data_IF_334450521256
#
_entry.id   IF_334450521256
#
_cell.length_a   1.000
_cell.length_b   1.000
_cell.length_c   1.000
_cell.angle_alpha   90.00
_cell.angle_beta   90.00
_cell.angle_gamma   90.00
#
_symmetry.space_group_name_H-M   'P 1'
#
loop_
_entity.id
_entity.type
_entity.pdbx_description
1 polymer ?
#
# COMPACT_ATOMS: atom_id res chain seq x y z
N UNK A 1 -12.01 6.08 15.22
CA UNK A 1 -12.04 5.36 14.03
C UNK A 1 -13.62 5.78 14.00
N UNK A 2 -14.90 5.06 14.43
CA UNK A 2 -15.96 5.32 13.98
C UNK A 2 -16.73 6.19 14.35
N UNK A 3 -16.31 7.42 15.13
CA UNK A 3 -16.14 9.00 15.34
C UNK A 3 -15.79 9.73 13.74
N UNK A 4 -14.39 8.91 13.68
CA UNK A 4 -14.61 10.07 12.61
C UNK A 4 -15.07 9.52 11.09
N UNK A 5 -15.96 8.62 10.96
CA UNK A 5 -17.12 8.08 9.80
C UNK A 5 -16.47 7.04 9.65
N UNK A 6 -15.50 6.32 9.97
CA UNK A 6 -14.86 5.27 9.38
C UNK A 6 -16.09 3.78 9.09
N UNK A 7 -15.80 3.17 8.31
CA UNK A 7 -16.60 2.05 8.15
C UNK A 7 -16.03 0.85 7.52
N UNK A 8 -14.99 0.87 6.83
CA UNK A 8 -14.32 -0.24 6.47
C UNK A 8 -12.74 -0.27 6.98
N UNK A 9 -12.43 -1.01 7.13
CA UNK A 9 -10.70 -1.26 7.62
C UNK A 9 -10.24 -2.53 6.16
N UNK A 10 -9.21 -2.28 5.42
CA UNK A 10 -8.56 -3.04 4.34
C UNK A 10 -6.98 -3.39 5.27
N UNK A 11 -6.86 -4.35 5.62
CA UNK A 11 -6.01 -5.32 5.97
C UNK A 11 -4.49 -5.79 4.89
N UNK A 12 -3.87 -5.16 4.13
CA UNK A 12 -2.95 -5.36 3.04
C UNK A 12 -1.67 -6.00 3.44
N UNK A 13 -1.84 -6.68 4.98
CA UNK A 13 -0.83 -7.79 5.69
C UNK A 13 -0.89 -9.13 4.79
N UNK A 14 0.10 -9.84 4.92
CA UNK A 14 -0.17 -11.68 4.63
C UNK A 14 -0.95 -12.38 5.66
N UNK A 15 -1.67 -12.90 5.69
CA UNK A 15 -2.33 -13.81 7.06
C UNK A 15 -1.15 -14.51 8.01
N UNK A 16 -0.07 -14.52 7.57
CA UNK A 16 0.96 -15.09 8.40
C UNK A 16 1.81 -14.16 9.36
N UNK A 17 1.58 -13.25 8.42
CA UNK A 17 2.11 -11.52 9.19
C UNK A 17 0.41 -11.18 10.33
N UNK A 18 -0.79 -11.36 10.12
CA UNK A 18 -1.57 -11.58 11.11
C UNK A 18 -1.49 -12.86 12.00
N UNK A 19 -1.10 -13.61 11.84
CA UNK A 19 -0.79 -14.76 12.90
C UNK A 19 -0.22 -14.29 13.96
N UNK A 20 1.63 -14.02 13.17
CA UNK A 20 2.37 -13.35 14.25
C UNK A 20 1.99 -11.94 15.33
N UNK A 21 1.29 -10.85 14.54
CA UNK A 21 1.21 -9.86 15.06
C UNK A 21 -0.94 -9.83 14.69
N UNK A 22 -1.69 -10.17 15.46
CA UNK A 22 -2.97 -10.38 15.19
C UNK A 22 -3.25 -9.14 15.03
N UNK A 23 -4.76 -8.73 14.08
CA UNK A 23 -5.26 -7.26 14.17
C UNK A 23 -6.60 -7.14 15.07
N UNK A 24 -6.66 -6.76 16.22
CA UNK A 24 -8.22 -6.76 17.11
C UNK A 24 -9.45 -6.39 16.38
N UNK A 25 -9.20 -6.03 15.36
CA UNK A 25 -10.32 -5.44 14.41
C UNK A 25 -10.79 -6.77 13.56
N UNK A 26 -10.03 -7.83 13.84
CA UNK A 26 -10.31 -8.98 12.55
C UNK A 26 -11.15 -10.03 13.33
N UNK A 27 -10.52 -9.57 15.12
CA UNK A 27 -11.73 -11.12 15.89
C UNK A 27 -12.73 -10.26 16.25
N UNK A 28 -13.42 -8.53 16.54
CA UNK A 28 -13.75 -8.04 16.96
C UNK A 28 -13.81 -6.40 16.40
N UNK A 29 -14.22 -6.25 15.19
CA UNK A 29 -14.52 -4.86 14.49
C UNK A 29 -15.67 -4.31 15.07
N UNK A 30 -15.86 -2.90 15.61
CA UNK A 30 -16.74 -1.94 16.27
C UNK A 30 -17.95 -2.73 14.89
N UNK A 31 -18.89 -1.96 15.83
CA UNK A 31 -20.57 -2.21 15.58
C UNK A 31 -20.55 -1.21 14.13
N UNK A 32 -20.88 -1.13 12.95
CA UNK A 32 -20.82 -0.93 11.89
C UNK A 32 -19.61 -0.37 11.23
N UNK A 33 -18.52 -1.25 11.47
CA UNK A 33 -16.88 -1.25 10.66
C UNK A 33 -16.70 -2.94 10.34
N UNK A 34 -16.45 -3.02 9.15
CA UNK A 34 -16.21 -4.12 8.41
C UNK A 34 -14.96 -4.23 8.29
N UNK A 35 -14.24 -5.45 8.75
CA UNK A 35 -12.67 -5.68 8.32
C UNK A 35 -12.66 -6.61 7.06
N UNK A 36 -11.59 -6.49 6.72
CA UNK A 36 -11.38 -7.27 5.16
C UNK A 36 -9.68 -7.54 5.34
N UNK A 37 -9.34 -8.33 4.90
CA UNK A 37 -7.99 -8.82 4.79
C UNK A 37 -7.59 -8.98 3.20
N UNK A 38 -7.16 -8.06 2.91
CA UNK A 38 -6.75 -8.58 1.27
C UNK A 38 -5.13 -8.30 1.07
N UNK A 39 -4.44 -9.37 1.32
CA UNK A 39 -3.10 -9.50 1.25
C UNK A 39 -2.57 -9.13 -0.48
N UNK A 40 -1.48 -7.83 -0.11
CA UNK A 40 -1.15 -7.18 -1.40
C UNK A 40 -0.28 -8.43 -1.79
N UNK A 41 0.56 -8.55 -1.27
CA UNK A 41 1.69 -9.59 -1.70
C UNK A 41 1.74 -10.74 -1.12
N UNK A 42 1.48 -12.02 -2.25
CA UNK A 42 1.84 -13.41 -1.16
C UNK A 42 3.07 -13.59 -0.97
N UNK A 43 3.49 -14.98 -0.28
CA UNK A 43 4.92 -15.62 -0.17
C UNK A 43 6.03 -15.45 -1.24
N UNK A 44 4.96 -16.26 -2.12
CA UNK A 44 6.04 -16.17 -3.86
C UNK A 44 6.43 -15.36 -4.34
N UNK A 45 5.44 -14.17 -3.92
CA UNK A 45 5.85 -12.68 -4.65
C UNK A 45 7.04 -11.93 -4.26
N UNK A 46 6.95 -12.02 -2.63
CA UNK A 46 7.33 -11.52 -1.20
C UNK A 46 9.15 -12.34 -1.89
N UNK A 47 9.14 -13.65 -2.41
CA UNK A 47 10.23 -14.44 -2.17
C UNK A 47 10.87 -13.64 -3.57
N UNK A 48 10.12 -14.08 -4.86
CA UNK A 48 10.82 -12.88 -5.91
C UNK A 48 10.90 -11.64 -6.02
N UNK A 49 10.41 -10.85 -5.26
CA UNK A 49 11.30 -9.77 -5.19
C UNK A 49 12.85 -9.72 -4.49
N UNK A 50 12.90 -10.47 -3.99
CA UNK A 50 14.47 -10.65 -2.58
C UNK A 50 15.73 -11.26 -3.52
N UNK A 51 15.26 -11.00 -4.92
CA UNK A 51 16.39 -11.65 -6.14
C UNK A 51 17.49 -10.17 -6.20
N UNK A 52 18.44 -9.75 -6.37
CA UNK A 52 19.06 -8.74 -6.24
C UNK A 52 18.95 -7.87 -7.59
N UNK A 53 18.88 -6.46 -7.08
CA UNK A 53 18.70 -5.55 -7.98
C UNK A 53 18.06 -4.67 -7.69
N UNK A 54 18.81 -3.70 -6.71
CA UNK A 54 18.09 -2.15 -6.26
C UNK A 54 16.75 -1.98 -6.36
N UNK A 55 17.09 -1.48 -4.51
CA UNK A 55 15.64 -0.70 -3.61
C UNK A 55 14.41 -0.49 -4.41
N UNK A 56 14.48 0.58 -5.63
CA UNK A 56 13.85 1.27 -6.07
C UNK A 56 13.26 0.16 -7.21
N UNK A 57 13.66 -1.01 -7.22
CA UNK A 57 13.46 -2.32 -8.47
C UNK A 57 11.96 -2.85 -7.65
N UNK A 58 12.10 -2.97 -5.97
CA UNK A 58 11.43 -3.17 -5.01
C UNK A 58 9.85 -3.13 -5.30
N UNK A 59 9.69 -1.66 -5.36
CA UNK A 59 8.54 -1.07 -5.57
C UNK A 59 7.51 -1.38 -6.89
N UNK A 60 8.75 -1.11 -8.06
CA UNK A 60 8.26 -1.26 -9.47
C UNK A 60 7.74 -3.01 -9.42
N UNK A 61 8.74 -3.66 -8.85
CA UNK A 61 8.03 -5.46 -8.92
C UNK A 61 7.34 -5.69 -8.00
N UNK A 62 6.70 -4.81 -7.34
CA UNK A 62 5.68 -5.17 -6.24
C UNK A 62 4.28 -4.76 -7.21
N UNK A 63 4.36 -3.36 -8.27
CA UNK A 63 3.28 -2.93 -8.97
C UNK A 63 3.53 -3.90 -10.30
N UNK A 64 4.48 -4.73 -10.52
CA UNK A 64 4.15 -5.65 -11.27
C UNK A 64 4.24 -6.97 -11.12
N UNK A 65 4.62 -7.72 -10.39
CA UNK A 65 4.17 -8.92 -9.93
C UNK A 65 3.08 -8.98 -8.85
N UNK A 66 2.35 -7.96 -8.54
CA UNK A 66 1.71 -7.96 -7.41
C UNK A 66 0.43 -7.02 -8.31
N UNK A 67 0.34 -7.12 -9.45
CA UNK A 67 -0.75 -6.44 -10.12
C UNK A 67 -2.50 -6.92 -9.85
N UNK A 68 -2.34 -8.42 -10.17
CA UNK A 68 -3.91 -8.66 -9.45
C UNK A 68 -4.45 -7.93 -8.32
N UNK A 69 -3.29 -8.53 -7.57
CA UNK A 69 -3.30 -8.42 -5.85
C UNK A 69 -3.49 -6.38 -5.68
N UNK A 70 -3.16 -5.65 -5.98
CA UNK A 70 -2.98 -3.99 -6.14
C UNK A 70 -4.59 -4.01 -6.82
N UNK A 71 -4.65 -4.55 -7.93
CA UNK A 71 -5.90 -4.26 -9.09
C UNK A 71 -7.55 -5.09 -7.97
N UNK A 72 -7.09 -6.22 -7.34
CA UNK A 72 -7.96 -6.20 -6.40
C UNK A 72 -8.59 -5.72 -5.12
N UNK A 73 -7.20 -4.99 -4.54
CA UNK A 73 -7.30 -4.17 -3.41
C UNK A 73 -8.01 -2.57 -3.49
N UNK A 74 -7.54 -1.85 -4.76
CA UNK A 74 -9.02 -1.38 -5.03
C UNK A 74 -10.22 -1.36 -5.62
N UNK A 75 -10.11 -2.73 -5.86
CA UNK A 75 -12.20 -2.94 -6.17
C UNK A 75 -12.56 -3.42 -4.90
N UNK A 76 -11.96 -3.62 -3.67
CA UNK A 76 -11.86 -3.79 -2.60
C UNK A 76 -12.67 -2.05 -2.00
N UNK A 77 -11.78 -1.13 -1.94
CA UNK A 77 -11.72 0.07 -1.61
C UNK A 77 -13.02 0.57 -2.50
N UNK A 78 -13.35 0.32 -3.86
CA UNK A 78 -14.34 0.00 -4.20
C UNK A 78 -15.68 0.21 -3.83
N UNK A 79 -15.85 -1.14 -3.30
CA UNK A 79 -16.77 -2.11 -3.15
C UNK A 79 -17.21 -1.78 -1.28
N UNK A 80 -15.60 -1.50 -0.67
CA UNK A 80 -16.47 -1.28 0.58
C UNK A 80 -17.73 -0.51 1.06
N UNK A 81 -18.52 -0.28 2.26
CA UNK A 81 -19.59 0.43 2.60
C UNK A 81 -19.37 2.15 2.81
N UNK A 82 -20.45 2.63 2.46
CA UNK A 82 -20.60 3.87 2.82
C UNK A 82 -19.73 4.99 3.87
N UNK A 83 -19.11 5.75 3.49
CA UNK A 83 -18.11 5.80 4.92
C UNK A 83 -16.94 5.82 4.68
N UNK A 84 -16.00 6.62 5.36
CA UNK A 84 -14.34 6.41 4.94
C UNK A 84 -13.82 4.99 5.09
N UNK A 85 -12.92 4.76 4.60
CA UNK A 85 -11.74 3.56 4.39
C UNK A 85 -11.06 3.84 4.99
N UNK A 86 -10.40 2.81 5.83
CA UNK A 86 -8.79 2.48 6.46
C UNK A 86 -7.72 1.31 5.62
N UNK A 87 -6.85 1.83 5.05
CA UNK A 87 -6.26 0.96 4.44
C UNK A 87 -4.92 1.17 5.14
N UNK A 88 -4.13 0.18 5.31
CA UNK A 88 -3.01 -0.15 6.35
C UNK A 88 -2.03 -1.26 5.92
N UNK A 89 -0.85 -1.78 6.03
CA UNK A 89 -0.27 -2.77 6.18
C UNK A 89 0.63 -2.98 7.73
N UNK A 90 2.03 -3.61 7.75
CA UNK A 90 2.62 -3.76 8.56
C UNK A 90 2.88 -2.27 9.60
N UNK A 91 3.71 -1.13 8.69
CA UNK A 91 4.40 0.09 8.82
C UNK A 91 3.35 0.96 8.22
N UNK A 92 2.33 0.61 7.30
CA UNK A 92 1.49 1.78 6.85
C UNK A 92 2.34 2.81 5.49
N UNK A 93 3.26 2.15 5.55
CA UNK A 93 4.30 2.65 4.59
C UNK A 93 4.36 2.47 3.16
N UNK A 94 4.82 0.94 2.97
CA UNK A 94 5.05 0.30 1.18
C UNK A 94 4.17 -0.08 0.81
N UNK A 95 3.46 -1.14 1.06
CA UNK A 95 2.24 -1.76 0.87
C UNK A 95 0.63 -0.42 0.30
N UNK A 96 0.67 -0.13 2.00
CA UNK A 96 -0.36 0.96 2.19
C UNK A 96 -0.04 2.51 0.63
N UNK A 97 1.20 3.02 0.69
CA UNK A 97 1.80 4.23 0.17
C UNK A 97 1.46 3.81 -1.51
N UNK A 98 1.98 2.61 -2.14
CA UNK A 98 1.67 2.11 -3.25
C UNK A 98 0.58 2.17 -3.92
N UNK A 99 -0.81 1.67 -3.28
CA UNK A 99 -2.17 1.24 -3.34
C UNK A 99 -2.58 2.93 -2.99
N UNK A 100 -2.52 3.96 -2.28
CA UNK A 100 -2.76 5.13 -2.16
C UNK A 100 -2.37 5.63 -3.34
N UNK A 101 -0.84 5.94 -3.60
CA UNK A 101 -0.82 6.34 -4.74
C UNK A 101 -1.73 5.92 -6.24
N UNK A 102 -1.73 4.86 -6.56
CA UNK A 102 -3.08 4.46 -7.45
C UNK A 102 -4.06 4.88 -7.21
N UNK A 103 -4.94 4.96 -5.78
CA UNK A 103 -5.77 5.70 -5.58
C UNK A 103 -6.09 6.95 -6.16
N UNK A 104 -5.18 7.98 -5.78
CA UNK A 104 -4.84 9.25 -6.06
C UNK A 104 -4.58 9.37 -7.62
N UNK A 105 -4.15 9.18 -8.10
CA UNK A 105 -3.75 8.91 -9.61
C UNK A 105 -4.91 9.31 -10.43
N UNK A 106 -6.19 7.84 -10.08
CA UNK A 106 -7.29 7.32 -10.37
C UNK A 106 -8.26 8.61 -10.44
N UNK A 107 -7.71 9.73 -9.20
CA UNK A 107 -8.51 10.85 -8.95
C UNK A 107 -7.64 12.42 -9.50
N UNK A 108 -7.03 12.00 -10.48
CA UNK A 108 -6.28 12.65 -11.32
C UNK A 108 -5.33 13.83 -10.46
N UNK A 109 -5.02 13.44 -9.49
CA UNK A 109 -3.95 13.79 -8.72
C UNK A 109 -2.78 14.04 -9.11
N UNK A 110 -1.50 15.25 -8.58
CA UNK A 110 -0.72 15.76 -9.73
C UNK A 110 0.29 14.30 -8.90
N UNK A 111 1.40 13.76 -9.88
CA UNK A 111 2.44 12.69 -9.31
C UNK A 111 3.06 13.38 -8.31
N UNK A 112 3.15 15.16 -7.86
CA UNK A 112 4.66 15.27 -7.24
C UNK A 112 3.30 15.84 -5.89
N UNK A 113 2.22 15.80 -6.28
CA UNK A 113 1.08 15.79 -4.90
C UNK A 113 1.59 14.00 -3.66
N UNK A 114 1.57 13.31 -5.08
CA UNK A 114 1.61 11.90 -4.32
C UNK A 114 2.62 11.50 -4.24
N UNK A 115 4.08 11.76 -4.67
CA UNK A 115 5.39 12.21 -3.85
C UNK A 115 5.35 12.59 -2.46
N UNK A 116 4.97 14.23 -2.67
CA UNK A 116 4.70 14.32 -1.04
C UNK A 116 3.86 13.79 0.09
N UNK A 117 2.55 13.32 -0.14
CA UNK A 117 2.01 11.80 0.52
C UNK A 117 3.40 11.17 1.02
N UNK A 118 3.49 10.28 -0.11
CA UNK A 118 4.32 9.22 0.25
C UNK A 118 5.63 9.44 0.82
N UNK A 119 6.65 10.70 0.57
CA UNK A 119 7.57 11.08 1.30
C UNK A 119 6.92 11.48 2.93
N UNK A 120 5.65 11.60 3.21
CA UNK A 120 5.88 12.14 4.42
C UNK A 120 5.16 10.92 5.77
N UNK A 121 5.19 10.10 4.92
CA UNK A 121 5.77 8.67 5.97
C UNK A 121 6.54 8.69 6.57
N UNK A 122 7.97 8.84 6.34
CA UNK A 122 9.17 8.83 6.48
C UNK A 122 9.30 9.96 7.79
N UNK A 123 8.55 10.96 8.11
CA UNK A 123 8.51 12.27 8.86
C UNK A 123 7.51 11.24 10.21
N UNK A 124 7.09 10.61 9.72
CA UNK A 124 6.06 9.81 11.18
C UNK A 124 6.75 8.96 11.67
N UNK A 125 7.11 8.28 10.52
CA UNK A 125 8.05 6.57 11.17
C UNK A 125 9.36 6.97 12.11
N UNK A 126 10.02 8.23 11.95
CA UNK A 126 11.03 8.16 12.31
C UNK A 126 11.62 8.02 13.46
N UNK A 127 10.36 8.34 14.48
CA UNK A 127 10.74 7.49 16.30
C UNK A 127 10.29 6.00 15.98
N UNK A 128 10.00 5.24 15.29
CA UNK A 128 9.83 4.11 15.32
C UNK A 128 11.01 3.27 15.01
N UNK A 129 11.69 4.19 13.72
CA UNK A 129 12.90 3.49 12.82
C UNK A 129 14.03 3.66 14.31
N UNK A 130 14.23 4.51 14.61
CA UNK A 130 15.18 5.08 15.61
C UNK A 130 15.09 4.05 16.57
N UNK A 131 14.05 3.64 17.08
CA UNK A 131 14.03 2.29 18.47
C UNK A 131 14.10 1.01 17.38
N UNK A 132 13.85 0.97 16.22
CA UNK A 132 14.34 -0.72 15.71
C UNK A 132 15.65 -0.27 15.68
N UNK A 133 16.60 0.81 15.18
CA UNK A 133 17.94 0.75 14.78
C UNK A 133 18.58 0.66 16.04
N UNK A 134 18.35 1.34 17.50
CA UNK A 134 18.88 1.22 18.76
C UNK A 134 18.67 -0.50 19.01
N UNK A 135 17.92 -0.87 19.41
CA UNK A 135 17.29 -2.74 19.24
C UNK A 135 17.96 -3.48 18.35
N UNK A 136 18.33 -2.99 17.18
CA UNK A 136 19.26 -4.12 16.56
C UNK A 136 20.61 -3.69 16.86
N UNK A 137 21.28 -5.03 17.28
CA UNK A 137 22.61 -4.69 17.96
C UNK A 137 23.56 -5.20 17.12
N UNK A 138 23.27 -6.16 16.10
CA UNK A 138 24.47 -5.88 14.64
C UNK A 138 24.36 -4.71 14.02
N UNK A 139 25.79 -4.55 13.71
CA UNK A 139 26.09 -3.12 12.71
C UNK A 139 25.85 -3.23 10.98
N UNK A 140 26.25 -4.77 10.69
CA UNK A 140 25.64 -4.57 9.46
C UNK A 140 24.41 -4.94 8.94
N UNK A 141 23.38 -5.28 10.11
CA UNK A 141 21.80 -5.35 9.64
C UNK A 141 21.16 -3.75 10.30
N UNK A 142 21.92 -3.46 11.19
CA UNK A 142 21.38 -1.59 11.83
C UNK A 142 21.92 -1.03 10.65
N UNK A 143 23.10 -0.89 9.68
CA UNK A 143 22.92 -0.39 8.14
C UNK A 143 22.10 -0.30 7.07
N UNK A 144 21.82 -1.43 6.97
CA UNK A 144 21.04 -2.24 5.91
C UNK A 144 19.28 -2.03 6.62
N UNK A 145 19.01 -2.06 7.85
CA UNK A 145 17.83 -1.82 8.23
C UNK A 145 17.59 0.17 7.51
N UNK A 146 18.90 0.80 8.24
CA UNK A 146 18.53 1.88 8.14
C UNK A 146 18.53 2.57 6.38
N UNK A 147 19.16 1.62 5.64
CA UNK A 147 18.89 2.30 3.82
C UNK A 147 17.41 1.77 3.75
N UNK A 148 17.19 0.37 4.64
CA UNK A 148 15.67 0.14 4.23
C UNK A 148 14.51 1.27 4.86
N UNK A 149 14.63 1.74 5.69
CA UNK A 149 13.73 2.87 5.76
C UNK A 149 13.59 4.23 4.85
N UNK A 150 14.18 4.28 3.85
CA UNK A 150 14.47 5.51 3.12
C UNK A 150 13.25 5.46 2.46
N UNK A 151 12.70 6.43 2.56
CA UNK A 151 11.28 6.71 1.76
C UNK A 151 11.13 8.28 0.85
N UNK A 152 11.90 7.58 -0.42
CA UNK A 152 12.16 8.82 -1.40
C UNK A 152 11.01 8.98 -2.31
N UNK A 153 10.97 10.04 -2.88
CA UNK A 153 10.10 10.55 -3.63
C UNK A 153 10.27 9.95 -5.13
N UNK A 154 10.95 9.72 -5.42
CA UNK A 154 11.81 8.65 -6.84
C UNK A 154 10.81 7.26 -6.60
N UNK A 155 10.73 6.65 -5.43
CA UNK A 155 10.29 5.14 -5.40
C UNK A 155 8.90 5.33 -6.02
N UNK A 156 8.22 6.11 -5.37
CA UNK A 156 6.77 6.36 -6.25
C UNK A 156 6.53 6.37 -7.37
N UNK A 157 7.35 7.72 -7.50
CA UNK A 157 7.64 7.96 -9.12
C UNK A 157 7.85 6.95 -10.05
N UNK A 158 8.78 6.03 -9.99
CA UNK A 158 8.93 4.99 -10.68
C UNK A 158 8.20 4.06 -10.67
N UNK A 159 7.14 3.92 -9.54
CA UNK A 159 5.88 3.07 -9.81
C UNK A 159 5.19 3.53 -10.71
N UNK A 160 4.80 4.90 -10.59
CA UNK A 160 3.85 5.50 -11.39
C UNK A 160 3.82 5.48 -12.58
N UNK A 161 5.62 5.78 -13.00
CA UNK A 161 6.00 5.97 -14.23
C UNK A 161 5.67 4.31 -15.40
N UNK A 162 5.71 3.53 -14.25
CA UNK A 162 5.92 1.85 -14.49
C UNK A 162 4.35 1.66 -15.20
N UNK A 163 3.51 2.16 -14.48
CA UNK A 163 2.04 1.94 -14.70
C UNK A 163 1.73 2.63 -15.87
N UNK A 164 2.20 4.06 -16.50
CA UNK A 164 2.31 4.81 -17.34
C UNK A 164 2.52 3.59 -18.66
N UNK A 165 3.93 3.65 -18.46
CA UNK A 165 4.81 2.77 -19.43
C UNK A 165 4.38 1.51 -19.74
N UNK A 166 3.60 0.39 -18.81
CA UNK A 166 3.38 -0.55 -19.48
C UNK A 166 2.11 -0.85 -19.93
N UNK A 167 1.39 0.01 -19.57
CA UNK A 167 -0.38 0.17 -19.76
C UNK A 167 -0.81 1.39 -20.71
N UNK A 168 0.15 2.32 -20.38
CA UNK A 168 -0.12 3.95 -21.39
C UNK A 168 -0.99 4.88 -19.71
N UNK A 169 -1.61 4.42 -19.18
CA UNK A 169 -2.10 4.94 -17.83
C UNK A 169 -2.78 4.39 -16.39
N UNK A 170 -3.18 4.77 -15.35
CA UNK A 170 -3.56 3.84 -14.16
C UNK A 170 -4.94 3.12 -14.43
N UNK A 171 -6.16 3.69 -15.36
CA UNK A 171 -7.19 2.96 -15.61
C UNK A 171 -7.04 1.61 -16.10
N UNK A 172 -6.11 2.09 -17.27
CA UNK A 172 -5.54 0.47 -18.33
C UNK A 172 -5.30 -0.67 -17.56
N UNK A 173 -4.33 -0.16 -16.40
CA UNK A 173 -3.37 -1.02 -15.71
C UNK A 173 -4.59 -1.66 -14.72
N UNK A 174 -5.37 -0.79 -14.31
CA UNK A 174 -6.42 -1.79 -12.75
C UNK A 174 -7.03 -2.76 -13.59
N UNK A 175 -7.48 -2.26 -14.79
CA UNK A 175 -8.68 -3.05 -15.38
C UNK A 175 -7.75 -3.99 -15.96
N UNK A 176 -6.86 -4.57 -16.54
CA UNK A 176 -6.06 -5.18 -17.06
C UNK A 176 -5.86 -6.32 -15.78
N UNK A 177 -5.52 -6.33 -14.38
CA UNK A 177 -5.27 -6.29 -13.20
C UNK A 177 -6.53 -7.14 -12.81
N UNK A 178 -8.05 -6.87 -12.99
CA UNK A 178 -9.13 -6.81 -12.70
C UNK A 178 -10.16 -5.98 -12.11
N UNK A 179 -9.94 -4.89 -12.03
CA UNK A 179 -10.48 -4.04 -11.34
C UNK A 179 -11.62 -3.50 -12.34
N UNK A 180 -12.89 -3.47 -12.49
CA UNK A 180 -13.96 -3.30 -13.62
C UNK A 180 -14.12 -1.99 -13.55
N UNK A 181 -14.92 -1.35 -14.92
CA UNK A 181 -14.43 -0.20 -14.95
C UNK A 181 -15.84 0.65 -14.25
N UNK A 182 -16.74 -0.38 -13.59
CA UNK A 182 -17.85 0.31 -12.62
C UNK A 182 -17.17 0.38 -11.48
N UNK A 183 -16.31 -0.48 -10.67
CA UNK A 183 -15.56 -0.44 -9.82
C UNK A 183 -14.71 1.31 -9.93
N UNK A 184 -13.92 1.54 -10.84
CA UNK A 184 -13.23 2.69 -10.95
C UNK A 184 -13.93 3.91 -11.17
N UNK A 185 -15.45 4.10 -11.59
CA UNK A 185 -16.33 5.20 -11.39
C UNK A 185 -16.82 5.15 -9.81
N UNK A 186 -16.72 4.26 -9.16
CA UNK A 186 -17.25 4.36 -8.07
C UNK A 186 -16.28 4.99 -6.94
N UNK A 187 -14.82 4.38 -7.27
CA UNK A 187 -13.58 4.80 -6.41
C UNK A 187 -13.81 7.00 -6.62
N UNK A 188 -13.99 7.35 -7.72
CA UNK A 188 -13.67 8.46 -8.73
C UNK A 188 -14.70 9.22 -7.72
N UNK A 189 -16.32 9.11 -7.78
CA UNK A 189 -17.48 9.97 -7.01
C UNK A 189 -17.33 9.76 -5.38
N UNK A 190 -16.16 8.63 -4.76
CA UNK A 190 -15.82 8.71 -3.44
C UNK A 190 -14.98 9.69 -3.15
N UNK A 191 -13.86 9.70 -3.90
CA UNK A 191 -13.00 10.54 -3.63
C UNK A 191 -12.89 11.94 -3.75
N UNK A 192 -13.61 12.02 -5.44
CA UNK A 192 -13.36 13.70 -5.76
C UNK A 192 -14.66 14.62 -5.64
#
# INVERSE_FOLDING_TARGET
>A
MVQYGVRTVIDLRDPRELEKFPNPLAVAPPQGVTFMNVPLISEAEWQAMKEPGHVSEGYVQMAKLSHANLSGAVGAVADSLDGGVVIHCHAGKERTGVLAALLLALCDVPNEVIADDWTASDLYLQPLYDEWLAAEQDPALRAKRADGFRTEAQHILDVLDYVRNSHGDVVPYLVAGGTSLRQIGRIRERLR
#
